data_IF_056647063774
#
_entry.id   IF_056647063774
#
_cell.length_a   1.000
_cell.length_b   1.000
_cell.length_c   1.000
_cell.angle_alpha   90.00
_cell.angle_beta   90.00
_cell.angle_gamma   90.00
#
_symmetry.space_group_name_H-M   'P 1'
#
loop_
_entity.id
_entity.type
_entity.pdbx_description
1 polymer ?
#
# COMPACT_ATOMS: atom_id res chain seq x y z
N UNK A 1 21.83 -11.34 2.63
CA UNK A 1 21.38 -9.75 3.38
C UNK A 1 21.39 -9.12 1.58
N UNK A 2 19.91 -8.76 1.08
CA UNK A 2 19.72 -8.11 -0.09
C UNK A 2 19.25 -6.81 0.50
N UNK A 3 19.81 -5.79 0.62
CA UNK A 3 19.05 -4.45 1.48
C UNK A 3 18.51 -3.70 0.41
N UNK A 4 18.06 -2.93 0.49
CA UNK A 4 17.42 -1.71 -0.40
C UNK A 4 16.38 -2.38 -1.26
N UNK A 5 15.33 -1.93 -1.52
CA UNK A 5 14.02 -1.86 -2.41
C UNK A 5 14.67 -0.88 -2.97
N UNK A 6 14.96 -1.10 -4.61
CA UNK A 6 15.22 0.27 -5.18
C UNK A 6 13.61 0.52 -6.11
N UNK A 7 13.53 1.55 -5.49
CA UNK A 7 12.28 2.21 -6.09
C UNK A 7 12.87 3.52 -7.08
N UNK A 8 12.70 3.79 -8.26
CA UNK A 8 13.28 4.32 -9.29
C UNK A 8 12.45 5.99 -8.49
N UNK A 9 13.78 6.65 -8.79
CA UNK A 9 13.81 8.44 -8.14
C UNK A 9 11.81 8.72 -9.05
N UNK A 10 11.81 8.52 -9.83
CA UNK A 10 10.38 9.37 -10.32
C UNK A 10 8.98 8.28 -9.83
N UNK A 11 9.32 7.15 -9.25
CA UNK A 11 8.29 6.58 -8.88
C UNK A 11 8.24 7.11 -7.02
N UNK A 12 9.26 6.83 -6.84
CA UNK A 12 9.24 7.54 -5.39
C UNK A 12 8.61 8.69 -5.11
N UNK A 13 8.56 10.22 -5.92
CA UNK A 13 7.88 10.71 -5.68
C UNK A 13 6.46 10.55 -5.93
N UNK A 14 6.08 9.82 -7.01
CA UNK A 14 4.77 9.30 -6.75
C UNK A 14 3.75 8.79 -5.68
N UNK A 15 4.98 8.14 -5.36
CA UNK A 15 4.13 7.22 -4.17
C UNK A 15 4.29 7.89 -2.52
N UNK A 16 5.11 9.33 -2.74
CA UNK A 16 5.19 10.01 -1.87
C UNK A 16 4.13 11.24 -1.59
N UNK A 17 3.99 11.37 -2.95
CA UNK A 17 2.56 12.73 -3.13
C UNK A 17 1.45 11.62 -2.59
N UNK A 18 1.57 10.28 -3.32
CA UNK A 18 0.22 9.37 -2.80
C UNK A 18 -0.40 9.09 -1.20
N UNK A 19 1.36 8.99 -0.93
CA UNK A 19 1.18 8.89 0.45
C UNK A 19 0.43 10.52 1.23
N UNK A 20 0.79 11.49 0.69
CA UNK A 20 0.84 12.69 1.26
C UNK A 20 -1.08 12.92 0.89
N UNK A 21 -1.61 12.79 -0.08
CA UNK A 21 -2.93 12.51 -0.34
C UNK A 21 -3.78 11.84 0.78
N UNK A 22 -3.77 10.81 0.79
CA UNK A 22 -3.87 9.86 1.67
C UNK A 22 -4.11 10.43 2.93
N UNK A 23 -3.22 11.00 3.50
CA UNK A 23 -2.84 11.99 4.79
C UNK A 23 -3.09 11.48 5.90
N UNK A 24 -2.69 9.65 5.55
CA UNK A 24 -2.61 8.63 6.98
C UNK A 24 -1.66 8.83 7.81
N UNK A 25 -1.46 9.35 9.11
CA UNK A 25 -0.56 9.16 9.85
C UNK A 25 -0.36 7.93 11.21
N UNK A 26 0.55 7.52 10.70
CA UNK A 26 1.18 6.14 11.48
C UNK A 26 1.66 6.16 12.83
N UNK A 27 2.32 7.28 13.22
CA UNK A 27 3.23 7.93 14.43
C UNK A 27 3.14 9.64 14.37
N UNK A 28 2.95 9.93 15.26
CA UNK A 28 3.36 11.78 15.54
C UNK A 28 3.96 11.53 17.08
N UNK A 29 4.92 12.63 17.07
CA UNK A 29 5.30 13.05 18.19
C UNK A 29 5.95 14.20 17.88
N UNK A 30 6.07 15.42 18.74
CA UNK A 30 6.93 16.44 18.46
C UNK A 30 8.04 16.81 17.18
N UNK A 31 8.21 17.10 16.28
CA UNK A 31 9.30 17.14 15.55
C UNK A 31 9.11 16.07 14.39
N UNK A 32 8.47 15.23 14.52
CA UNK A 32 8.12 13.55 13.99
C UNK A 32 7.13 13.36 13.51
N UNK A 33 6.15 13.16 12.14
CA UNK A 33 5.63 12.80 11.72
C UNK A 33 5.78 11.49 10.64
N UNK A 34 5.10 10.69 11.01
CA UNK A 34 5.32 9.10 9.98
C UNK A 34 3.72 8.88 9.25
N UNK A 35 4.05 9.05 7.63
CA UNK A 35 2.55 8.84 6.98
C UNK A 35 2.85 7.57 6.83
N UNK A 36 2.03 6.97 6.83
CA UNK A 36 1.37 5.80 5.72
C UNK A 36 2.01 5.58 4.25
N UNK A 37 2.57 4.31 3.82
CA UNK A 37 2.82 4.17 2.32
C UNK A 37 0.88 4.27 1.76
N UNK A 38 1.29 4.53 0.12
CA UNK A 38 -0.19 4.18 -0.34
C UNK A 38 -0.85 2.82 -0.08
N UNK A 39 -2.32 2.98 0.13
CA UNK A 39 -2.58 1.81 0.66
C UNK A 39 -2.53 0.72 -0.33
N UNK A 40 -2.92 1.03 -1.50
CA UNK A 40 -2.42 0.23 -3.05
C UNK A 40 -1.22 -0.01 -3.21
N UNK A 41 0.07 0.45 -2.66
CA UNK A 41 1.09 0.09 -2.88
C UNK A 41 1.40 -0.96 -1.55
N UNK A 42 1.20 -0.26 -0.54
CA UNK A 42 1.40 -1.25 0.70
C UNK A 42 0.46 -2.77 0.32
N UNK A 43 -0.50 -2.72 -0.57
CA UNK A 43 -1.15 -4.36 -0.85
C UNK A 43 -0.53 -4.80 -1.68
N UNK A 44 -0.26 -4.19 -3.26
CA UNK A 44 0.15 -4.65 -3.70
C UNK A 44 1.64 -5.55 -3.14
N UNK A 45 2.91 -4.94 -2.69
CA UNK A 45 4.11 -5.31 -1.75
C UNK A 45 3.68 -6.59 -0.94
N UNK A 46 2.27 -6.98 -0.28
CA UNK A 46 2.17 -8.29 0.50
C UNK A 46 1.40 -8.82 -0.63
N UNK A 47 0.47 -8.74 -1.87
CA UNK A 47 0.00 -9.66 -2.89
C UNK A 47 1.19 -10.15 -3.03
N UNK A 48 2.92 -9.56 -4.07
CA UNK A 48 3.51 -9.94 -4.82
C UNK A 48 4.74 -11.01 -4.04
N UNK A 49 4.82 -10.55 -2.96
CA UNK A 49 5.65 -11.35 -1.33
C UNK A 49 5.08 -12.66 -1.46
N UNK A 50 3.49 -12.47 -1.26
CA UNK A 50 2.79 -14.33 -1.00
C UNK A 50 3.38 -14.71 -2.42
N UNK A 51 2.76 -14.66 -3.64
CA UNK A 51 2.88 -14.87 -4.93
C UNK A 51 4.10 -15.27 -5.54
N UNK A 52 5.28 -14.60 -5.17
CA UNK A 52 6.82 -15.52 -5.12
C UNK A 52 7.20 -15.88 -4.37
N UNK A 53 6.59 -16.89 -3.58
CA UNK A 53 7.14 -17.86 -2.93
C UNK A 53 7.90 -17.32 -1.12
N UNK A 54 7.53 -15.83 -1.50
CA UNK A 54 8.81 -14.99 0.06
C UNK A 54 7.20 -15.22 1.23
N UNK A 55 6.31 -15.12 1.45
CA UNK A 55 5.24 -14.92 1.95
C UNK A 55 5.46 -15.18 3.23
N UNK A 56 5.00 -13.78 4.41
CA UNK A 56 5.46 -14.11 5.52
C UNK A 56 3.57 -14.50 6.36
N UNK A 57 3.49 -15.55 7.63
CA UNK A 57 2.61 -15.60 8.14
C UNK A 57 1.16 -14.25 8.13
N UNK A 58 1.97 -12.81 8.94
CA UNK A 58 1.76 -11.67 8.87
C UNK A 58 0.82 -11.33 7.66
N UNK A 59 1.37 -11.83 6.37
CA UNK A 59 1.06 -10.75 4.97
C UNK A 59 -0.45 -10.93 4.32
N UNK A 60 -1.14 -12.40 4.81
CA UNK A 60 -2.51 -12.29 4.36
C UNK A 60 -3.85 -11.27 4.96
N UNK A 61 -2.97 -11.10 6.66
CA UNK A 61 -3.38 -10.42 7.49
C UNK A 61 -3.38 -8.73 7.34
N UNK A 62 -2.10 -8.62 7.11
CA UNK A 62 -1.81 -7.23 6.46
C UNK A 62 -2.37 -6.15 5.19
N UNK A 63 -2.42 -7.79 4.18
CA UNK A 63 -2.72 -7.36 2.78
C UNK A 63 -4.37 -7.27 2.97
N UNK A 64 -5.30 -7.81 3.54
CA UNK A 64 -6.51 -7.49 4.31
C UNK A 64 -6.62 -6.27 4.94
N UNK A 65 -5.66 -5.47 5.53
CA UNK A 65 -6.22 -4.81 6.35
C UNK A 65 -6.20 -3.37 5.36
N UNK A 66 -4.93 -3.59 4.68
CA UNK A 66 -4.92 -2.33 3.62
C UNK A 66 -5.84 -2.54 2.76
N UNK A 67 -6.10 -3.57 2.24
CA UNK A 67 -7.53 -3.35 1.06
C UNK A 67 -8.47 -2.89 1.91
N UNK A 68 -9.14 -2.80 2.81
CA UNK A 68 -10.05 -2.44 3.65
C UNK A 68 -9.91 -0.93 4.07
N UNK A 69 -8.48 -0.33 4.30
CA UNK A 69 -7.75 1.06 4.46
C UNK A 69 -8.15 1.91 2.78
N UNK A 70 -7.78 0.83 1.96
CA UNK A 70 -7.89 1.68 0.96
C UNK A 70 -9.30 1.79 0.25
N UNK A 71 -9.91 0.94 0.62
CA UNK A 71 -11.67 0.90 0.27
C UNK A 71 -12.27 2.09 1.21
N UNK A 72 -11.79 2.25 2.17
CA UNK A 72 -12.43 3.26 3.07
C UNK A 72 -12.09 4.84 2.81
N UNK A 73 -10.26 4.68 2.77
CA UNK A 73 -10.02 6.12 1.53
C UNK A 73 -10.92 6.35 0.54
N UNK A 74 -11.02 5.20 -0.63
CA UNK A 74 -11.79 6.00 -1.66
C UNK A 74 -13.60 6.34 -1.51
N UNK A 75 -13.94 6.01 -0.34
CA UNK A 75 -15.15 5.61 -0.19
C UNK A 75 -15.80 4.54 -1.02
N UNK A 76 -15.15 3.44 -0.92
CA UNK A 76 -16.03 2.45 -1.47
C UNK A 76 -16.23 1.57 -0.96
N UNK A 77 -16.98 0.52 -0.99
CA UNK A 77 -17.88 -0.73 -0.22
C UNK A 77 -17.29 -1.86 -0.58
N UNK A 78 -16.78 -2.08 -2.07
CA UNK A 78 -16.76 -3.17 -2.66
C UNK A 78 -16.42 -2.50 -4.14
N UNK A 79 -15.24 -3.63 -5.01
CA UNK A 79 -14.70 -3.20 -6.21
C UNK A 79 -15.55 -3.69 -7.47
N UNK A 80 -16.57 -3.52 -8.12
CA UNK A 80 -17.14 -5.10 -9.15
C UNK A 80 -16.07 -5.42 -9.80
N UNK A 81 -16.14 -6.56 -10.00
CA UNK A 81 -15.47 -7.75 -10.65
C UNK A 81 -15.01 -6.58 -12.23
N UNK A 82 -15.74 -5.95 -12.77
CA UNK A 82 -15.78 -5.33 -14.35
C UNK A 82 -14.98 -4.41 -14.15
N UNK A 83 -14.60 -3.85 -12.80
CA UNK A 83 -13.63 -2.35 -12.63
C UNK A 83 -12.43 -3.24 -13.06
N UNK A 84 -11.83 -4.40 -12.74
CA UNK A 84 -10.46 -5.48 -12.52
C UNK A 84 -10.51 -5.83 -14.11
N UNK A 85 -11.02 -6.47 -14.59
CA UNK A 85 -11.35 -6.75 -16.16
C UNK A 85 -10.88 -5.58 -17.15
N UNK A 86 -11.13 -4.48 -16.73
CA UNK A 86 -10.90 -2.79 -18.03
C UNK A 86 -9.74 -3.22 -17.84
N UNK A 87 -8.81 -3.07 -16.47
CA UNK A 87 -7.40 -2.48 -16.40
C UNK A 87 -6.40 -3.74 -16.78
N UNK A 88 -6.61 -5.19 -17.09
CA UNK A 88 -5.91 -5.97 -17.54
C UNK A 88 -6.00 -5.81 -19.25
#
# INVERSE_FOLDING_TARGET
NKPILFIPKNLRAKLVAQSLEQTYTVFSTPGLRVIAAPWSYALLTKLDRMAGGGGKPYDPKDATNYLRRYLLHKKLRSVPISAIEQAA
#
